data_IF_219027858076
#
_entry.id   IF_219027858076
#
_cell.length_a   1.000
_cell.length_b   1.000
_cell.length_c   1.000
_cell.angle_alpha   90.00
_cell.angle_beta   90.00
_cell.angle_gamma   90.00
#
_symmetry.space_group_name_H-M   'P 1'
#
loop_
_entity.id
_entity.type
_entity.pdbx_description
1 polymer ?
#
# COMPACT_ATOMS: atom_id res chain seq x y z
N UNK A 1 -17.65 -10.78 19.24
CA UNK A 1 -18.42 -10.23 17.70
C UNK A 1 -16.86 -10.50 16.98
N UNK A 2 -16.90 -11.38 15.82
CA UNK A 2 -15.09 -11.36 15.38
C UNK A 2 -14.56 -10.12 14.53
N UNK A 3 -13.48 -9.18 15.19
CA UNK A 3 -13.08 -7.96 14.61
C UNK A 3 -12.90 -8.55 12.73
N UNK A 4 -13.62 -7.91 11.75
CA UNK A 4 -13.55 -8.46 10.50
C UNK A 4 -12.19 -7.37 10.17
N UNK A 5 -11.32 -8.04 9.71
CA UNK A 5 -9.74 -7.45 9.34
C UNK A 5 -10.34 -6.50 7.95
N UNK A 6 -9.86 -5.54 7.74
CA UNK A 6 -9.84 -4.41 7.11
C UNK A 6 -9.00 -4.71 5.78
N UNK A 7 -9.41 -4.12 4.59
CA UNK A 7 -8.36 -4.31 3.29
C UNK A 7 -8.17 -2.87 2.88
N UNK A 8 -6.88 -2.38 3.53
CA UNK A 8 -6.26 -1.11 2.75
C UNK A 8 -5.76 -0.68 1.43
N UNK A 9 -6.67 -0.59 0.61
CA UNK A 9 -6.13 -0.12 -0.82
C UNK A 9 -5.12 1.09 -1.23
N UNK A 10 -3.74 0.46 -1.47
CA UNK A 10 -3.05 1.95 -1.57
C UNK A 10 -2.28 1.80 -3.45
N UNK A 11 -1.99 3.33 -3.67
CA UNK A 11 -1.95 3.51 -5.00
C UNK A 11 -0.02 3.58 -4.44
N UNK A 12 0.99 2.61 -5.05
CA UNK A 12 2.64 2.99 -5.11
C UNK A 12 2.82 3.38 -6.37
N UNK A 13 4.38 3.78 -6.48
CA UNK A 13 4.90 3.88 -7.92
C UNK A 13 5.46 3.01 -7.55
N UNK A 14 5.97 2.15 -9.32
CA UNK A 14 6.39 1.39 -10.15
C UNK A 14 7.89 1.24 -8.90
N UNK A 15 8.58 2.25 -8.90
CA UNK A 15 10.01 1.83 -8.33
C UNK A 15 9.81 1.30 -6.91
N UNK A 16 8.90 1.58 -5.97
CA UNK A 16 8.56 1.31 -4.37
C UNK A 16 8.20 0.17 -4.39
N UNK A 17 7.18 -0.20 -5.52
CA UNK A 17 6.20 -1.44 -5.71
C UNK A 17 7.53 -2.29 -6.03
N UNK A 18 8.33 -2.30 -6.61
CA UNK A 18 9.45 -3.19 -6.94
C UNK A 18 10.10 -3.40 -5.58
N UNK A 19 10.72 -2.16 -5.30
CA UNK A 19 11.61 -2.58 -3.68
C UNK A 19 10.74 -3.35 -2.79
N UNK A 20 9.39 -3.30 -2.69
CA UNK A 20 8.79 -4.11 -1.71
C UNK A 20 8.52 -5.32 -2.26
N UNK A 21 8.27 -5.75 -3.01
CA UNK A 21 8.21 -7.18 -3.29
C UNK A 21 9.82 -7.73 -3.55
N UNK A 22 10.89 -7.58 -3.46
CA UNK A 22 12.19 -7.64 -3.38
C UNK A 22 12.94 -7.64 -1.97
N UNK A 23 11.26 -7.10 -0.96
CA UNK A 23 12.23 -7.60 -0.02
C UNK A 23 13.41 -6.20 0.95
N UNK A 24 13.23 -5.12 -0.55
CA UNK A 24 14.30 -4.27 0.37
C UNK A 24 13.36 -3.11 0.91
N UNK A 25 12.51 -2.47 0.47
CA UNK A 25 11.63 -1.95 1.41
C UNK A 25 10.50 -2.63 1.94
N UNK A 26 10.39 -1.78 3.60
CA UNK A 26 9.40 -2.74 4.32
C UNK A 26 8.74 -1.75 5.20
N UNK A 27 8.83 -0.82 4.91
CA UNK A 27 8.07 0.71 5.30
C UNK A 27 7.60 1.52 4.13
N UNK A 28 6.31 1.72 3.82
CA UNK A 28 5.42 2.76 3.17
C UNK A 28 4.99 3.53 3.91
N UNK A 29 5.82 4.98 3.31
CA UNK A 29 5.71 6.01 4.02
C UNK A 29 4.57 6.84 3.31
N UNK A 30 4.11 8.14 4.03
CA UNK A 30 2.30 8.32 4.10
C UNK A 30 2.79 9.53 4.99
N UNK A 31 1.73 11.09 4.66
CA UNK A 31 1.37 11.75 5.06
C UNK A 31 0.37 11.96 6.11
N UNK A 32 -0.42 11.14 6.09
CA UNK A 32 -2.12 10.60 6.62
C UNK A 32 -1.99 9.21 7.33
N UNK A 33 -2.05 9.28 8.90
CA UNK A 33 -1.94 8.16 9.17
C UNK A 33 -3.60 7.02 9.05
N UNK A 34 -3.12 5.85 8.29
CA UNK A 34 -4.38 5.17 7.73
C UNK A 34 -5.19 4.53 9.16
N UNK A 35 -6.87 4.32 9.54
CA UNK A 35 -7.64 3.54 9.99
C UNK A 35 -7.38 1.95 10.11
N UNK A 36 -6.00 1.32 10.12
CA UNK A 36 -5.64 -0.02 10.27
C UNK A 36 -5.01 -0.46 11.53
N UNK A 37 -5.70 -1.72 11.62
CA UNK A 37 -4.47 -2.05 12.91
C UNK A 37 -3.26 -3.36 12.10
N UNK A 38 -2.38 -3.76 13.16
CA UNK A 38 -2.00 -4.88 12.97
C UNK A 38 -2.71 -6.34 12.43
N UNK A 39 -1.88 -6.72 11.24
CA UNK A 39 -2.98 -8.02 10.96
C UNK A 39 -3.96 -7.71 9.60
N UNK A 40 -3.84 -6.06 9.85
CA UNK A 40 -5.05 -5.86 8.30
C UNK A 40 -4.32 -6.08 7.24
N UNK A 41 -5.50 -6.10 6.16
CA UNK A 41 -4.62 -6.86 4.74
C UNK A 41 -4.16 -5.18 3.94
N UNK A 42 -3.31 -5.21 2.98
CA UNK A 42 -3.58 -4.19 2.31
C UNK A 42 -3.09 -4.99 1.17
N UNK A 43 -3.72 -4.14 -0.18
CA UNK A 43 -3.73 -3.97 -1.68
C UNK A 43 -2.69 -2.72 -2.25
N UNK A 44 -1.76 -3.70 -2.83
CA UNK A 44 -0.77 -2.57 -3.62
C UNK A 44 -1.25 -2.86 -5.16
N UNK A 45 -1.67 -1.63 -5.64
CA UNK A 45 -2.00 -1.32 -6.51
C UNK A 45 -0.38 -0.38 -6.95
N UNK A 46 0.09 -0.59 -8.24
CA UNK A 46 1.07 -0.17 -9.13
C UNK A 46 0.31 1.24 -10.42
N UNK A 47 0.96 2.07 -9.85
CA UNK A 47 0.72 3.01 -10.27
C UNK A 47 1.29 2.67 -12.27
N UNK A 48 0.68 4.18 -13.11
CA UNK A 48 1.06 4.37 -14.10
C UNK A 48 3.04 3.57 -14.48
N UNK A 49 3.24 3.18 -15.31
CA UNK A 49 2.42 2.22 -16.75
C UNK A 49 1.98 1.21 -16.20
N UNK A 50 2.49 0.36 -15.23
CA UNK A 50 1.64 -0.59 -14.80
C UNK A 50 0.10 -0.49 -14.82
N UNK A 51 -0.18 -0.31 -14.05
CA UNK A 51 -2.20 0.48 -13.72
C UNK A 51 -2.29 -0.82 -13.85
N UNK A 52 -2.14 -1.58 -12.39
CA UNK A 52 -2.42 -2.77 -11.79
C UNK A 52 -2.60 -2.79 -10.68
N UNK A 53 -3.56 -4.17 -9.46
CA UNK A 53 -3.02 -4.15 -8.50
C UNK A 53 -2.16 -5.68 -8.89
N UNK A 54 -0.80 -5.71 -7.84
CA UNK A 54 0.71 -6.55 -8.46
C UNK A 54 0.89 -7.04 -7.20
N UNK A 55 0.23 -6.97 -6.15
CA UNK A 55 0.41 -7.95 -4.80
C UNK A 55 -0.32 -7.73 -3.65
N UNK A 56 0.21 -7.89 -2.78
CA UNK A 56 -0.47 -7.93 -0.93
C UNK A 56 0.31 -7.89 0.00
N UNK A 57 0.02 -7.33 0.92
CA UNK A 57 1.10 -7.49 1.98
C UNK A 57 -0.11 -7.34 3.24
N UNK A 58 0.32 -7.44 4.57
CA UNK A 58 -0.12 -7.52 5.90
C UNK A 58 0.92 -6.12 6.68
N UNK A 59 -0.37 -5.42 7.28
CA UNK A 59 -0.30 -4.52 8.48
C UNK A 59 0.56 -5.20 9.03
N UNK A 60 1.66 -4.93 9.62
CA UNK A 60 3.06 -5.21 10.68
C UNK A 60 2.66 -4.41 11.82
N UNK A 61 2.76 -3.05 11.80
CA UNK A 61 2.66 -2.05 12.50
C UNK A 61 2.55 -0.39 11.77
N UNK A 62 1.74 0.41 12.77
CA UNK A 62 1.77 2.19 12.05
C UNK A 62 2.46 2.98 13.11
N UNK A 63 3.79 3.24 12.45
CA UNK A 63 4.42 4.13 13.16
C UNK A 63 4.85 5.40 12.65
N UNK A 64 4.66 7.20 13.87
CA UNK A 64 4.45 8.16 13.44
C UNK A 64 5.75 8.51 14.55
N UNK A 65 6.64 8.98 13.31
CA UNK A 65 7.68 10.18 14.10
C UNK A 65 7.97 11.61 13.41
N UNK A 66 8.91 12.65 14.13
CA UNK A 66 9.21 13.63 13.05
C UNK A 66 10.23 13.13 11.79
N UNK A 67 10.07 13.28 10.68
CA UNK A 67 11.05 13.11 9.01
C UNK A 67 12.12 12.77 9.41
N UNK A 68 12.68 14.11 10.37
CA UNK A 68 14.31 13.36 10.63
C UNK A 68 14.46 12.01 11.87
N UNK A 69 13.71 11.98 12.71
CA UNK A 69 13.80 10.51 13.24
C UNK A 69 13.24 9.53 12.84
N UNK A 70 12.42 9.25 11.99
CA UNK A 70 11.94 8.45 10.94
C UNK A 70 13.30 8.07 9.92
N UNK A 71 13.63 8.99 9.73
CA UNK A 71 14.91 8.83 8.55
C UNK A 71 16.53 8.18 9.41
N UNK A 72 16.36 8.98 10.76
CA UNK A 72 17.49 8.52 11.48
C UNK A 72 17.73 6.77 12.00
N UNK A 73 15.97 6.83 12.55
CA UNK A 73 15.58 4.99 12.71
C UNK A 73 15.49 4.17 12.29
N UNK A 74 15.11 4.68 10.75
CA UNK A 74 14.60 3.66 9.92
C UNK A 74 14.96 3.93 8.41
N UNK A 75 16.06 4.71 7.72
CA UNK A 75 16.07 4.57 6.84
C UNK A 75 16.81 3.61 5.62
N UNK A 76 17.29 2.71 6.41
CA UNK A 76 17.43 1.19 5.71
C UNK A 76 16.46 0.27 5.40
N UNK A 77 15.30 0.57 5.80
CA UNK A 77 14.29 0.20 5.73
C UNK A 77 12.78 0.74 4.65
N UNK A 78 13.51 1.87 4.53
CA UNK A 78 12.08 2.90 3.57
C UNK A 78 12.29 3.15 1.90
N UNK A 79 13.43 2.44 1.45
CA UNK A 79 13.47 2.00 0.09
C UNK A 79 13.16 3.35 -0.77
N UNK A 80 14.37 4.14 0.01
CA UNK A 80 14.20 6.19 -0.42
C UNK A 80 14.91 6.34 -0.36
N UNK A 81 15.75 7.34 -1.20
CA UNK A 81 16.96 8.19 -1.49
C UNK A 81 16.63 9.20 -0.41
N UNK A 82 17.66 9.58 0.53
CA UNK A 82 17.60 11.04 1.42
C UNK A 82 17.12 12.05 1.05
N UNK A 83 17.62 12.84 -0.29
CA UNK A 83 16.79 13.32 -1.06
C UNK A 83 15.66 13.45 -1.60
N UNK A 84 15.39 12.33 -1.93
CA UNK A 84 13.53 12.18 -2.09
C UNK A 84 12.55 11.96 -1.17
N UNK A 85 13.63 11.70 -0.22
CA UNK A 85 12.80 11.48 1.56
C UNK A 85 12.24 12.93 2.17
N UNK A 86 13.69 13.55 2.31
CA UNK A 86 12.77 15.05 2.79
C UNK A 86 12.49 16.03 1.84
N UNK A 87 12.74 15.96 0.31
CA UNK A 87 11.91 16.63 -0.16
C UNK A 87 10.55 16.31 -0.06
N UNK A 88 10.20 14.59 -0.05
CA UNK A 88 8.41 14.47 -0.15
C UNK A 88 7.97 14.92 1.30
N UNK A 89 9.06 15.25 3.08
CA UNK A 89 8.51 15.58 3.89
C UNK A 89 8.61 17.24 3.87
N UNK A 90 9.18 17.76 2.94
CA UNK A 90 8.82 18.94 3.08
C UNK A 90 7.73 19.57 3.86
N UNK A 91 7.94 20.69 4.75
CA UNK A 91 6.77 21.53 5.31
C UNK A 91 6.08 20.56 6.09
N UNK A 92 6.22 19.64 6.55
CA UNK A 92 5.48 18.71 7.34
C UNK A 92 6.41 17.89 8.48
N UNK A 93 6.03 18.13 9.68
CA UNK A 93 6.28 17.86 10.94
C UNK A 93 6.40 16.14 11.33
N UNK A 94 5.56 15.84 10.66
CA UNK A 94 5.19 14.46 10.94
C UNK A 94 5.07 13.27 9.66
N UNK A 95 5.86 12.54 10.04
CA UNK A 95 6.16 10.89 9.08
C UNK A 95 5.25 9.97 9.39
N UNK A 96 4.58 8.96 8.28
CA UNK A 96 3.48 7.93 8.69
C UNK A 96 4.16 6.52 8.41
N UNK A 97 4.75 5.67 8.98
CA UNK A 97 5.27 4.89 8.40
C UNK A 97 4.27 3.37 8.45
N UNK A 98 3.73 3.14 7.16
CA UNK A 98 3.02 1.73 7.57
C UNK A 98 3.94 0.17 7.53
N UNK A 99 4.22 -0.59 8.21
CA UNK A 99 5.74 -1.54 8.63
C UNK A 99 4.56 -2.49 8.05
N UNK A 100 5.52 -3.51 6.63
CA UNK A 100 4.96 -4.53 6.12
C UNK A 100 5.37 -5.67 6.16
N UNK A 101 4.23 -6.68 6.38
CA UNK A 101 4.77 -8.24 6.95
C UNK A 101 3.98 -8.66 5.48
N UNK A 102 4.47 -10.45 5.26
CA UNK A 102 3.79 -11.19 4.62
C UNK A 102 3.34 -10.64 3.26
N UNK A 103 4.33 -10.06 2.46
CA UNK A 103 4.03 -9.53 1.13
C UNK A 103 4.29 -10.17 0.28
N UNK A 104 3.30 -10.81 -0.75
CA UNK A 104 3.07 -11.46 -1.69
C UNK A 104 2.91 -11.05 -3.29
N UNK A 105 3.61 -11.03 -4.03
CA UNK A 105 3.07 -10.98 -5.12
C UNK A 105 2.53 -11.95 -6.08
N UNK A 106 1.51 -11.47 -6.52
CA UNK A 106 0.20 -11.98 -7.28
C UNK A 106 0.60 -12.47 -8.61
N UNK A 107 0.60 -13.70 -8.71
CA UNK A 107 0.59 -14.69 -9.56
C UNK A 107 -0.03 -13.97 -11.66
N UNK A 108 -0.62 -13.30 -11.43
CA UNK A 108 -1.51 -12.82 -12.38
C UNK A 108 -1.72 -10.96 -11.56
N UNK A 109 -1.37 -10.12 -12.47
CA UNK A 109 -1.68 -8.50 -12.27
C UNK A 109 -3.52 -8.36 -12.50
N UNK A 110 -3.93 -7.75 -11.39
CA UNK A 110 -5.36 -7.43 -12.13
C UNK A 110 -4.94 -5.49 -12.44
N UNK A 111 -5.61 -5.69 -13.88
CA UNK A 111 -5.30 -4.18 -14.57
C UNK A 111 -6.49 -3.42 -13.89
N UNK A 112 -6.69 -1.96 -14.15
CA UNK A 112 -7.39 -1.44 -13.88
C UNK A 112 -8.59 -0.95 -14.25
N UNK A 113 -8.33 -1.65 -15.52
CA UNK A 113 -9.60 -2.22 -16.71
C UNK A 113 -10.57 -3.31 -16.21
N UNK A 114 -9.96 -3.93 -15.48
CA UNK A 114 -10.98 -5.11 -15.23
C UNK A 114 -11.59 -4.92 -13.14
N UNK A 115 -11.02 -3.69 -12.90
CA UNK A 115 -11.72 -3.44 -12.08
C UNK A 115 -12.52 -2.61 -12.32
N UNK A 116 -12.64 -1.96 -13.02
CA UNK A 116 -13.55 -0.91 -13.58
C UNK A 116 -14.89 -1.57 -14.23
N UNK A 117 -14.37 -3.00 -15.06
CA UNK A 117 -15.73 -3.67 -14.88
C UNK A 117 -16.69 -3.75 -14.44
N UNK A 118 -16.39 -3.83 -13.22
CA UNK A 118 -17.19 -4.75 -11.63
C UNK A 118 -17.84 -3.05 -11.28
N UNK A 119 -16.34 -2.13 -10.97
CA UNK A 119 -16.25 -0.71 -10.18
C UNK A 119 -16.06 0.20 -11.27
N UNK A 120 -17.32 0.80 -12.07
CA UNK A 120 -17.16 1.61 -13.15
C UNK A 120 -16.48 3.06 -12.87
N UNK A 121 -16.79 3.53 -11.58
CA UNK A 121 -16.24 4.56 -10.85
C UNK A 121 -15.00 4.57 -9.83
N UNK A 122 -14.49 3.54 -10.38
CA UNK A 122 -13.26 3.50 -9.62
C UNK A 122 -11.71 3.83 -9.56
N UNK A 123 -11.20 4.76 -8.86
CA UNK A 123 -10.51 5.55 -8.98
C UNK A 123 -9.01 4.82 -8.01
N UNK A 124 -7.90 4.36 -8.69
CA UNK A 124 -6.96 4.47 -7.48
C UNK A 124 -6.61 5.49 -6.62
N UNK A 125 -6.76 5.25 -5.41
CA UNK A 125 -6.26 6.39 -4.04
C UNK A 125 -5.42 7.14 -4.32
N UNK A 126 -5.34 8.47 -4.16
CA UNK A 126 -4.23 9.22 -3.50
C UNK A 126 -3.82 9.01 -2.25
N UNK A 127 -4.34 8.89 -1.37
CA UNK A 127 -4.41 8.34 0.21
C UNK A 127 -4.29 6.96 0.51
N UNK A 128 -5.49 7.04 0.58
CA UNK A 128 -6.34 5.04 1.16
C UNK A 128 -7.48 5.32 0.56
N UNK A 129 -8.18 3.74 0.37
CA UNK A 129 -9.31 3.04 -0.05
C UNK A 129 -9.65 1.71 0.99
N UNK A 130 -10.69 2.13 1.68
CA UNK A 130 -10.81 0.73 2.56
C UNK A 130 -12.07 -0.17 2.04
N UNK A 131 -11.82 -1.42 1.79
CA UNK A 131 -12.67 -2.38 1.00
C UNK A 131 -13.00 -3.22 2.39
N UNK A 132 -14.15 -3.91 2.47
CA UNK A 132 -15.07 -5.09 3.42
C UNK A 132 -14.37 -6.34 2.95
N UNK A 133 -13.83 -6.52 1.38
CA UNK A 133 -13.55 -7.58 1.26
C UNK A 133 -12.63 -7.75 -0.06
N UNK A 134 -11.88 -8.30 0.04
CA UNK A 134 -11.08 -8.70 -1.25
C UNK A 134 -10.24 -9.95 -1.32
N UNK A 135 -10.70 -10.70 -2.32
CA UNK A 135 -10.17 -11.97 -3.03
C UNK A 135 -9.55 -11.75 -4.19
N UNK A 136 -8.37 -11.89 -3.99
CA UNK A 136 -7.10 -12.07 -5.60
C UNK A 136 -8.31 -13.40 -6.20
N UNK A 137 -8.54 -13.21 -7.22
CA UNK A 137 -9.07 -14.06 -8.19
C UNK A 137 -8.05 -15.31 -8.60
N UNK A 138 -8.36 -16.09 -8.54
CA UNK A 138 -7.33 -17.77 -8.85
C UNK A 138 -7.44 -17.13 -10.90
N UNK A 139 -8.81 -16.32 -11.30
CA UNK A 139 -8.63 -16.47 -12.32
C UNK A 139 -9.15 -15.05 -12.56
N UNK A 140 -8.64 -14.19 -14.23
CA UNK A 140 -8.62 -13.29 -14.70
C UNK A 140 -10.15 -12.11 -14.58
N UNK A 141 -11.31 -13.40 -14.11
CA UNK A 141 -12.86 -12.41 -13.90
C UNK A 141 -13.28 -12.61 -12.46
N UNK A 142 -12.84 -12.83 -11.63
CA UNK A 142 -13.68 -13.25 -10.37
C UNK A 142 -12.69 -12.28 -8.82
N UNK A 143 -12.73 -10.85 -9.30
CA UNK A 143 -12.18 -10.45 -8.20
C UNK A 143 -13.59 -9.97 -7.67
N UNK A 144 -13.51 -9.81 -6.21
CA UNK A 144 -14.54 -8.80 -5.46
C UNK A 144 -13.78 -8.38 -4.70
N UNK A 145 -13.80 -7.02 -5.39
CA UNK A 145 -13.97 -5.91 -4.41
C UNK A 145 -15.15 -4.87 -3.97
N UNK A 146 -15.56 -4.99 -3.05
CA UNK A 146 -16.69 -4.33 -2.37
C UNK A 146 -16.02 -3.16 -1.16
N UNK A 147 -16.23 -1.71 -1.74
CA UNK A 147 -16.03 -0.88 -1.30
C UNK A 147 -16.94 -0.59 0.37
N UNK A 148 -16.11 -0.24 1.62
CA UNK A 148 -16.76 0.44 2.53
C UNK A 148 -17.82 1.32 2.27
#
# INVERSE_FOLDING_TARGET
>A
MKNQRKYLFISIKEEYVNQILEGKKHIELRKSKPNVNAGDHIIIYCTSPVKAIVGTAQVKDVITHTPNQMWKLHSKKLGIRRRDYFDYYTNTDRAIGIVLSDVQKLCSNICLSSIKKQLPFFTPPQTYKYLKNFVPAEKENDIILELH
#
